data_IF_433244467120
#
_entry.id   IF_433244467120
#
_cell.length_a   1.000
_cell.length_b   1.000
_cell.length_c   1.000
_cell.angle_alpha   90.00
_cell.angle_beta   90.00
_cell.angle_gamma   90.00
#
_symmetry.space_group_name_H-M   'P 1'
#
loop_
_entity.id
_entity.type
_entity.pdbx_description
1 polymer ?
#
# COMPACT_ATOMS: atom_id res chain seq x y z
N UNK A 1 -4.53 24.43 43.22
CA UNK A 1 -3.70 24.18 41.87
C UNK A 1 -2.84 23.15 41.81
N UNK A 2 -2.35 21.64 41.38
CA UNK A 2 -2.12 21.05 41.50
C UNK A 2 -0.48 21.08 40.24
N UNK A 3 0.69 20.77 40.56
CA UNK A 3 2.06 20.59 40.14
C UNK A 3 1.86 19.96 38.70
N UNK A 4 2.68 20.16 37.69
CA UNK A 4 2.96 19.65 36.65
C UNK A 4 3.71 18.19 36.84
N UNK A 5 3.03 17.25 35.89
CA UNK A 5 3.92 15.64 35.94
C UNK A 5 5.38 15.87 35.00
N UNK A 6 6.44 15.11 35.69
CA UNK A 6 7.16 14.94 34.86
C UNK A 6 7.84 14.54 33.14
N UNK A 7 8.71 15.20 32.84
CA UNK A 7 9.74 14.09 32.16
C UNK A 7 9.10 13.81 30.69
N UNK A 8 9.49 14.48 29.94
CA UNK A 8 9.29 13.53 28.37
C UNK A 8 10.84 13.69 27.91
N UNK A 9 11.59 12.18 27.27
CA UNK A 9 12.70 12.41 27.24
C UNK A 9 12.71 11.59 25.64
N UNK A 10 13.08 12.64 25.24
CA UNK A 10 12.92 12.32 23.63
C UNK A 10 14.60 11.63 23.52
N UNK A 11 14.48 10.30 22.94
CA UNK A 11 15.72 9.68 22.20
C UNK A 11 16.15 10.28 20.66
N UNK A 12 17.44 10.91 20.99
CA UNK A 12 18.03 11.45 19.91
C UNK A 12 18.55 10.59 19.15
N UNK A 13 18.38 10.53 17.79
CA UNK A 13 18.85 9.47 16.94
C UNK A 13 20.38 10.09 16.21
N UNK A 14 20.99 9.71 16.65
CA UNK A 14 22.67 10.34 16.33
C UNK A 14 22.72 9.46 14.75
N UNK A 15 22.99 10.49 14.15
CA UNK A 15 23.19 10.04 12.53
C UNK A 15 24.77 9.76 12.81
N UNK A 16 25.03 8.61 12.39
CA UNK A 16 26.27 7.58 12.02
C UNK A 16 26.27 7.82 10.91
N UNK A 17 27.28 9.24 10.36
CA UNK A 17 27.64 9.02 9.00
C UNK A 17 28.69 7.94 8.69
N UNK A 18 28.93 7.20 7.94
CA UNK A 18 29.78 6.08 8.01
C UNK A 18 30.74 6.52 6.34
N UNK A 19 31.97 6.54 6.81
CA UNK A 19 33.03 7.04 5.63
C UNK A 19 33.19 5.75 4.50
N UNK A 20 33.14 6.36 2.85
CA UNK A 20 33.42 4.96 2.46
C UNK A 20 34.82 4.88 2.11
N UNK A 21 34.90 3.33 2.40
CA UNK A 21 36.42 2.50 2.20
C UNK A 21 36.14 1.86 0.77
N UNK A 22 37.24 2.42 0.01
CA UNK A 22 37.29 1.67 -1.08
C UNK A 22 38.65 0.36 -1.27
N UNK A 23 38.04 -0.61 -1.92
CA UNK A 23 39.49 -1.93 -2.83
C UNK A 23 38.57 -2.85 -2.55
N UNK A 24 39.08 -3.65 -3.77
CA UNK A 24 38.35 -4.23 -5.20
C UNK A 24 38.39 -5.42 -5.22
N UNK A 25 37.84 -6.03 -6.82
CA UNK A 25 38.18 -7.40 -7.16
C UNK A 25 38.30 -8.30 -6.66
N UNK A 26 36.91 -9.24 -6.79
CA UNK A 26 37.27 -10.39 -7.27
C UNK A 26 35.84 -11.49 -8.46
N UNK A 27 36.51 -11.82 -9.36
CA UNK A 27 35.88 -12.49 -10.23
C UNK A 27 34.99 -13.62 -10.18
N UNK A 28 34.31 -13.55 -11.42
CA UNK A 28 33.51 -15.25 -11.92
C UNK A 28 33.23 -16.53 -11.03
N UNK A 29 32.05 -16.49 -11.02
CA UNK A 29 31.73 -18.63 -10.65
C UNK A 29 30.46 -18.60 -10.97
N UNK A 30 29.71 -19.90 -11.72
CA UNK A 30 28.95 -20.31 -12.89
C UNK A 30 27.58 -20.03 -12.76
N UNK A 31 26.79 -19.91 -13.88
CA UNK A 31 25.17 -20.23 -13.78
C UNK A 31 24.61 -21.61 -13.45
N UNK A 32 24.11 -21.80 -12.58
CA UNK A 32 23.25 -23.03 -11.74
C UNK A 32 21.90 -22.53 -13.08
N UNK A 33 21.38 -23.71 -13.67
CA UNK A 33 20.20 -23.77 -14.07
C UNK A 33 19.13 -23.63 -12.87
N UNK A 34 18.22 -22.73 -12.76
CA UNK A 34 16.82 -23.19 -12.01
C UNK A 34 15.76 -23.24 -13.10
N UNK A 35 14.63 -24.41 -12.41
CA UNK A 35 13.72 -24.63 -13.03
C UNK A 35 12.28 -22.88 -12.98
N UNK A 36 11.82 -23.62 -14.43
CA UNK A 36 10.61 -22.18 -14.80
C UNK A 36 9.92 -22.24 -14.20
N UNK A 37 9.04 -21.40 -13.62
CA UNK A 37 8.09 -21.04 -12.51
C UNK A 37 7.22 -21.52 -13.52
N UNK A 38 5.73 -21.75 -13.07
CA UNK A 38 4.60 -22.19 -13.94
C UNK A 38 3.42 -20.97 -14.26
N UNK A 39 4.02 -20.06 -15.36
CA UNK A 39 2.90 -19.21 -16.04
C UNK A 39 2.02 -19.86 -16.37
N UNK A 40 0.95 -19.56 -16.13
CA UNK A 40 -0.91 -20.13 -16.48
C UNK A 40 -1.00 -18.65 -17.92
N UNK A 41 -1.15 -19.11 -19.21
CA UNK A 41 -1.90 -18.53 -19.96
C UNK A 41 -0.89 -17.35 -20.43
N UNK A 42 0.35 -16.84 -21.23
CA UNK A 42 0.74 -15.66 -21.75
C UNK A 42 0.43 -16.00 -23.31
N UNK A 43 -0.69 -14.93 -23.69
CA UNK A 43 -0.23 -14.50 -25.09
C UNK A 43 0.83 -13.17 -25.10
N UNK A 44 1.50 -13.09 -26.18
CA UNK A 44 2.46 -12.32 -26.02
C UNK A 44 1.91 -10.76 -26.77
N UNK A 45 2.41 -9.71 -25.31
CA UNK A 45 2.16 -8.50 -25.51
C UNK A 45 2.78 -7.73 -25.90
N UNK A 46 1.75 -6.66 -27.13
CA UNK A 46 2.83 -5.67 -27.77
C UNK A 46 3.47 -4.42 -26.46
N UNK A 47 4.79 -4.03 -26.76
CA UNK A 47 5.37 -3.34 -26.09
C UNK A 47 4.79 -2.31 -26.30
N UNK A 48 4.33 -1.76 -27.45
CA UNK A 48 3.91 -0.18 -27.79
C UNK A 48 2.96 0.76 -26.88
N UNK A 49 2.38 0.59 -25.70
CA UNK A 49 1.32 1.43 -25.04
C UNK A 49 1.24 0.97 -23.57
N UNK A 50 1.99 0.23 -22.87
CA UNK A 50 2.28 -0.23 -21.35
C UNK A 50 3.17 0.46 -20.91
N UNK A 51 3.07 0.78 -19.22
CA UNK A 51 3.94 1.40 -18.25
C UNK A 51 4.99 -0.33 -18.49
N UNK A 52 6.40 0.10 -18.13
CA UNK A 52 7.58 -1.24 -17.81
C UNK A 52 7.13 -1.49 -16.66
N UNK A 53 5.98 -2.93 -16.34
CA UNK A 53 5.74 -4.18 -15.58
C UNK A 53 6.32 -4.98 -15.78
N UNK A 54 7.14 -5.59 -14.96
CA UNK A 54 7.63 -6.97 -14.78
C UNK A 54 7.32 -8.19 -15.46
N UNK A 55 5.85 -7.99 -14.56
CA UNK A 55 4.94 -9.03 -14.15
C UNK A 55 5.65 -10.14 -14.00
N UNK A 56 6.30 -9.98 -12.62
CA UNK A 56 7.03 -11.31 -12.06
C UNK A 56 8.03 -11.95 -12.64
N UNK A 57 8.75 -10.88 -13.67
CA UNK A 57 10.05 -12.04 -14.12
C UNK A 57 11.29 -10.94 -13.12
N UNK A 58 12.24 -12.27 -13.45
CA UNK A 58 13.16 -12.25 -12.01
C UNK A 58 13.98 -10.69 -12.76
N UNK A 59 14.32 -9.67 -11.71
CA UNK A 59 14.66 -8.66 -11.90
C UNK A 59 15.90 -8.75 -10.72
N UNK A 60 17.21 -8.58 -11.09
CA UNK A 60 18.19 -8.43 -10.11
C UNK A 60 18.42 -6.99 -9.45
N UNK A 61 18.42 -7.18 -7.94
CA UNK A 61 18.02 -6.34 -7.57
C UNK A 61 19.30 -5.07 -7.57
N UNK A 62 19.21 -3.90 -8.09
CA UNK A 62 20.00 -2.83 -8.68
C UNK A 62 21.11 -2.38 -7.29
N UNK A 63 21.95 -2.76 -7.12
CA UNK A 63 23.02 -2.20 -6.23
C UNK A 63 23.38 -2.53 -5.04
N UNK A 64 23.87 -2.39 -3.96
CA UNK A 64 24.09 -2.95 -2.73
C UNK A 64 23.01 -2.26 -1.56
N UNK A 65 22.44 -0.95 -1.88
CA UNK A 65 21.35 -0.80 -0.82
C UNK A 65 20.19 -1.29 -1.23
N UNK A 66 19.42 -1.75 -2.51
CA UNK A 66 18.16 -2.38 -2.56
C UNK A 66 18.48 -3.96 -2.15
N UNK A 67 19.59 -4.74 -2.60
CA UNK A 67 19.86 -5.87 -1.49
C UNK A 67 19.79 -5.68 0.09
N UNK A 68 20.51 -4.47 0.52
CA UNK A 68 20.31 -4.35 1.54
C UNK A 68 18.78 -4.23 2.18
N UNK A 69 18.25 -3.38 1.62
CA UNK A 69 16.76 -3.36 2.21
C UNK A 69 15.91 -4.20 1.58
N UNK A 70 15.82 -5.44 1.28
CA UNK A 70 15.37 -6.43 0.59
C UNK A 70 15.51 -7.38 1.80
N UNK A 71 16.16 -7.00 2.57
CA UNK A 71 16.29 -7.84 3.82
C UNK A 71 15.46 -7.35 5.38
N UNK A 72 15.56 -6.26 5.14
CA UNK A 72 14.56 -5.38 6.23
C UNK A 72 13.03 -6.51 6.37
N UNK A 73 13.25 -6.73 7.91
CA UNK A 73 12.07 -7.98 8.17
C UNK A 73 10.57 -6.29 8.62
N UNK A 74 9.35 -6.54 8.00
CA UNK A 74 8.58 -5.48 8.63
C UNK A 74 8.43 -5.99 9.83
N UNK A 75 7.82 -5.49 11.28
CA UNK A 75 7.01 -5.59 12.42
C UNK A 75 5.79 -5.61 12.28
N UNK A 76 5.49 -6.94 12.54
CA UNK A 76 4.14 -7.17 12.84
C UNK A 76 3.37 -6.80 13.91
N UNK A 77 2.24 -6.75 14.29
CA UNK A 77 1.57 -6.55 15.50
C UNK A 77 1.22 -8.02 16.56
N UNK A 78 1.92 -7.66 17.75
CA UNK A 78 1.50 -8.41 18.28
C UNK A 78 0.24 -9.54 18.14
N UNK A 79 -1.18 -8.93 17.47
CA UNK A 79 -2.20 -9.51 17.37
C UNK A 79 -2.35 -10.72 16.37
N UNK A 80 -1.18 -10.31 15.30
CA UNK A 80 -0.95 -10.94 13.87
C UNK A 80 0.09 -12.19 13.69
N UNK A 81 0.72 -12.40 15.18
CA UNK A 81 1.88 -13.00 14.69
C UNK A 81 1.08 -14.55 15.69
N UNK A 82 1.95 -15.19 14.82
CA UNK A 82 1.14 -17.04 14.54
C UNK A 82 0.39 -17.35 13.66
N UNK A 83 -0.03 -18.37 14.32
CA UNK A 83 -1.30 -19.27 12.91
C UNK A 83 -2.14 -19.08 13.26
N UNK A 84 -2.95 -18.85 14.40
CA UNK A 84 -4.19 -18.08 15.02
C UNK A 84 -4.35 -16.68 15.09
N UNK A 85 -5.31 -16.15 14.69
CA UNK A 85 -5.76 -15.13 14.71
C UNK A 85 -6.93 -15.08 15.48
N UNK A 86 -7.23 -14.19 16.50
CA UNK A 86 -8.42 -14.02 17.44
C UNK A 86 -9.24 -12.88 16.96
N UNK A 87 -10.38 -13.24 16.58
CA UNK A 87 -11.17 -11.81 16.66
C UNK A 87 -11.88 -11.44 17.31
N UNK A 88 -12.69 -10.12 18.31
CA UNK A 88 -13.66 -9.98 18.81
C UNK A 88 -14.63 -8.72 17.55
N UNK A 89 -15.97 -8.62 18.05
CA UNK A 89 -16.74 -7.81 17.05
C UNK A 89 -17.48 -7.35 17.68
N UNK A 90 -17.10 -5.67 17.84
CA UNK A 90 -17.95 -4.72 18.46
C UNK A 90 -19.04 -4.32 17.63
N UNK A 91 -19.28 -2.96 17.72
CA UNK A 91 -20.68 -2.22 16.96
C UNK A 91 -20.68 -2.26 15.62
N UNK A 92 -21.77 -2.26 15.37
CA UNK A 92 -22.25 -2.27 14.08
C UNK A 92 -21.69 -0.80 13.57
N UNK A 93 -21.66 -0.51 12.21
CA UNK A 93 -21.40 0.56 11.53
C UNK A 93 -22.41 1.38 10.49
N UNK A 94 -21.61 2.76 10.78
CA UNK A 94 -22.93 3.54 9.84
C UNK A 94 -21.61 4.57 8.78
N UNK A 95 -22.40 5.58 8.31
CA UNK A 95 -21.78 6.29 7.63
C UNK A 95 -20.90 7.41 8.90
N UNK A 96 -20.12 8.09 8.05
CA UNK A 96 -19.87 9.15 8.52
C UNK A 96 -20.40 10.42 8.52
N UNK A 97 -21.37 10.23 7.46
CA UNK A 97 -22.43 11.62 7.53
C UNK A 97 -23.71 10.78 7.54
N UNK A 98 -24.56 11.07 8.95
CA UNK A 98 -25.93 10.61 9.26
C UNK A 98 -26.71 10.69 8.11
N UNK A 99 -26.81 12.13 7.48
CA UNK A 99 -27.97 12.44 6.51
C UNK A 99 -27.97 11.09 5.20
N UNK A 100 -26.55 10.76 4.32
CA UNK A 100 -26.27 9.70 3.94
C UNK A 100 -26.64 8.52 4.30
N UNK A 101 -27.10 7.80 5.45
CA UNK A 101 -27.10 6.94 6.36
C UNK A 101 -28.02 5.98 5.37
N UNK A 102 -29.61 6.49 4.94
CA UNK A 102 -30.28 5.92 4.46
C UNK A 102 -30.32 5.57 2.77
N UNK A 103 -29.69 6.55 2.23
CA UNK A 103 -29.29 5.97 0.53
C UNK A 103 -28.02 5.18 0.54
N UNK A 104 -27.11 5.12 1.02
CA UNK A 104 -25.91 4.05 1.52
C UNK A 104 -26.94 2.71 1.59
N UNK A 105 -27.87 2.64 3.39
CA UNK A 105 -28.34 1.36 3.81
C UNK A 105 -29.20 0.91 2.23
N UNK A 106 -30.13 1.74 1.31
CA UNK A 106 -30.67 1.33 0.22
C UNK A 106 -29.70 0.80 -0.99
N UNK A 107 -28.70 1.58 -1.08
CA UNK A 107 -27.83 0.85 -1.85
C UNK A 107 -26.64 -0.54 -1.82
N UNK A 108 -26.95 -0.76 -0.43
CA UNK A 108 -25.44 -1.62 0.33
C UNK A 108 -26.51 -2.55 1.32
N UNK A 109 -27.49 -3.25 0.86
CA UNK A 109 -28.40 -3.99 1.71
C UNK A 109 -27.85 -5.35 2.60
N UNK A 110 -26.59 -5.37 1.84
CA UNK A 110 -26.73 -6.87 2.20
C UNK A 110 -25.04 -6.45 3.36
N UNK A 111 -24.82 -5.05 2.72
CA UNK A 111 -23.64 -5.28 3.89
C UNK A 111 -22.97 -3.76 4.58
N UNK A 112 -24.05 -3.25 4.54
CA UNK A 112 -24.30 -1.66 5.60
C UNK A 112 -24.31 -2.45 7.09
N UNK A 113 -23.90 -1.77 7.97
CA UNK A 113 -23.74 -1.96 9.21
C UNK A 113 -22.76 -3.14 9.69
N UNK A 114 -22.17 -3.64 8.85
CA UNK A 114 -21.31 -5.27 9.02
C UNK A 114 -20.83 -4.36 10.62
N UNK A 115 -20.15 -5.32 11.42
CA UNK A 115 -19.98 -4.75 12.49
C UNK A 115 -18.14 -4.66 12.65
N UNK A 116 -17.40 -3.44 13.66
CA UNK A 116 -15.98 -3.66 13.54
C UNK A 116 -15.57 -4.95 14.21
N UNK A 117 -14.23 -5.08 13.67
CA UNK A 117 -13.44 -6.20 14.03
C UNK A 117 -12.27 -5.77 14.63
N UNK A 118 -11.75 -6.60 16.03
CA UNK A 118 -10.77 -6.19 16.81
C UNK A 118 -9.71 -7.42 16.84
N UNK A 119 -8.54 -7.25 16.46
CA UNK A 119 -7.64 -8.25 16.34
C UNK A 119 -7.42 -8.36 18.13
N UNK A 120 -7.27 -9.56 18.99
CA UNK A 120 -6.80 -9.97 20.16
C UNK A 120 -5.25 -10.41 20.02
N UNK A 121 -4.74 -10.14 21.05
CA UNK A 121 -3.38 -10.75 21.02
C UNK A 121 -3.70 -11.91 21.22
N UNK A 122 -2.43 -13.22 21.05
CA UNK A 122 -2.39 -14.69 21.56
C UNK A 122 -2.28 -14.42 23.27
N UNK A 123 -3.53 -15.78 23.32
CA UNK A 123 -3.12 -15.89 24.93
C UNK A 123 -2.47 -16.60 25.48
N UNK A 124 -1.14 -16.73 26.41
CA UNK A 124 -0.59 -17.52 26.87
C UNK A 124 -1.06 -18.19 27.32
N UNK A 125 -2.46 -18.39 28.04
CA UNK A 125 -3.28 -19.11 28.55
C UNK A 125 -4.08 -20.41 27.97
N UNK A 126 -4.83 -20.05 26.20
CA UNK A 126 -5.16 -20.45 25.81
C UNK A 126 -4.22 -22.31 24.93
N UNK A 127 -4.01 -22.98 26.05
CA UNK A 127 -3.04 -24.30 25.14
C UNK A 127 -2.83 -24.29 23.97
N UNK A 128 -1.72 -24.28 23.19
CA UNK A 128 -1.48 -24.84 21.97
C UNK A 128 -2.64 -25.28 21.16
N UNK A 129 -3.40 -24.53 21.06
CA UNK A 129 -4.84 -24.47 19.66
C UNK A 129 -4.69 -25.36 18.38
N UNK A 130 -4.45 -26.85 19.20
CA UNK A 130 -4.59 -27.62 17.46
C UNK A 130 -3.34 -27.61 16.70
N UNK A 131 -2.55 -28.26 16.53
CA UNK A 131 -1.85 -28.32 15.21
C UNK A 131 -2.22 -28.01 13.95
N UNK A 132 -1.28 -27.60 13.39
CA UNK A 132 -1.33 -26.63 12.07
C UNK A 132 -1.87 -27.48 11.25
N UNK A 133 -2.55 -28.76 11.23
CA UNK A 133 -3.05 -29.75 10.24
C UNK A 133 -4.67 -29.38 10.30
N UNK A 134 -5.15 -28.92 9.23
CA UNK A 134 -6.46 -29.15 8.79
C UNK A 134 -7.42 -28.21 7.97
N UNK A 135 -6.71 -27.13 8.41
CA UNK A 135 -7.44 -25.68 7.53
C UNK A 135 -7.56 -25.90 6.04
N UNK A 136 -8.71 -25.99 5.17
CA UNK A 136 -8.57 -25.74 4.07
C UNK A 136 -8.08 -24.59 3.19
N UNK A 137 -7.26 -25.44 2.13
CA UNK A 137 -6.38 -24.20 1.94
C UNK A 137 -7.30 -23.25 1.12
N UNK A 138 -6.76 -22.28 0.75
CA UNK A 138 -7.97 -20.81 0.19
C UNK A 138 -6.99 -20.25 -0.51
N UNK A 139 -7.83 -19.62 -2.10
CA UNK A 139 -7.45 -19.30 -2.74
C UNK A 139 -7.68 -17.67 -2.65
N UNK A 140 -6.62 -16.70 -3.12
CA UNK A 140 -6.77 -15.41 -3.13
C UNK A 140 -6.62 -14.54 -4.45
N UNK A 141 -6.91 -13.89 -4.54
CA UNK A 141 -6.51 -12.68 -5.83
C UNK A 141 -6.39 -11.52 -5.36
N UNK A 142 -5.24 -10.81 -5.95
CA UNK A 142 -4.76 -9.82 -5.51
C UNK A 142 -5.12 -8.48 -6.39
N UNK A 143 -5.31 -7.42 -6.78
CA UNK A 143 -4.93 -6.45 -7.54
C UNK A 143 -4.48 -5.06 -7.03
N UNK A 144 -3.63 -4.47 -8.15
CA UNK A 144 -3.58 -2.75 -7.47
C UNK A 144 -4.50 -2.49 -8.87
N UNK A 145 -4.95 -1.12 -8.07
CA UNK A 145 -6.17 -0.24 -8.78
C UNK A 145 -5.17 1.24 -8.38
N UNK A 146 -5.56 1.59 -9.34
CA UNK A 146 -5.43 3.15 -9.37
C UNK A 146 -3.83 4.08 -9.55
N UNK A 147 -3.69 4.69 -8.71
CA UNK A 147 -2.02 5.22 -8.76
C UNK A 147 -1.07 4.56 -7.82
N UNK A 148 0.08 4.30 -8.45
CA UNK A 148 1.19 3.45 -7.59
C UNK A 148 1.31 4.69 -6.59
N UNK A 149 1.98 3.94 -5.26
CA UNK A 149 2.12 4.36 -4.24
C UNK A 149 3.15 3.25 -3.67
N UNK A 150 4.16 4.17 -2.60
CA UNK A 150 5.21 2.91 -1.82
C UNK A 150 4.54 2.36 -1.18
N UNK A 151 5.06 0.90 -0.77
CA UNK A 151 4.86 -0.37 -0.01
C UNK A 151 3.57 -0.99 -0.56
N UNK A 152 3.38 -0.77 -1.63
CA UNK A 152 2.00 -1.88 -2.32
C UNK A 152 2.95 -3.12 -2.58
N UNK A 153 4.02 -3.87 -3.42
CA UNK A 153 4.74 -4.87 -2.74
C UNK A 153 4.72 -5.76 -1.71
N UNK A 154 4.70 -4.46 -0.45
CA UNK A 154 5.07 -5.16 0.88
C UNK A 154 3.62 -5.82 1.23
N UNK A 155 2.29 -5.13 0.84
CA UNK A 155 1.24 -5.59 0.93
C UNK A 155 0.76 -7.27 0.25
N UNK A 156 1.10 -7.40 -0.88
CA UNK A 156 1.01 -8.55 -1.62
C UNK A 156 2.23 -9.96 -0.77
N UNK A 157 3.48 -8.90 -0.20
CA UNK A 157 4.07 -10.03 0.21
C UNK A 157 3.62 -10.51 2.10
N UNK A 158 3.10 -9.32 2.20
CA UNK A 158 2.53 -9.88 3.75
C UNK A 158 1.04 -10.51 3.38
N UNK A 159 0.42 -10.12 2.38
CA UNK A 159 -1.07 -10.95 2.13
C UNK A 159 -0.06 -12.64 1.73
N UNK A 160 0.75 -13.08 1.34
CA UNK A 160 1.69 -14.65 0.71
C UNK A 160 2.38 -14.89 2.00
N UNK A 161 2.65 -14.22 2.83
CA UNK A 161 3.15 -15.09 3.63
C UNK A 161 1.86 -15.24 5.01
N UNK A 162 0.46 -14.56 5.25
CA UNK A 162 -0.52 -14.94 5.79
C UNK A 162 -1.16 -16.14 5.33
N UNK A 163 -1.23 -16.27 3.92
CA UNK A 163 -1.82 -17.29 2.91
C UNK A 163 -0.89 -18.96 3.62
N UNK A 164 0.50 -18.64 3.33
CA UNK A 164 1.24 -19.86 3.43
C UNK A 164 1.31 -20.09 5.27
N UNK A 165 1.31 -19.03 6.05
CA UNK A 165 0.61 -19.54 7.34
C UNK A 165 -0.41 -20.22 8.01
N UNK A 166 -1.47 -19.54 6.70
CA UNK A 166 -2.50 -20.16 7.07
C UNK A 166 -2.74 -21.72 6.80
N UNK A 167 -2.26 -22.08 5.58
CA UNK A 167 -2.11 -23.53 4.81
C UNK A 167 -0.88 -23.10 3.62
N UNK A 168 -0.24 -24.17 3.73
CA UNK A 168 1.27 -24.44 2.61
C UNK A 168 0.94 -24.30 1.33
N UNK A 169 -0.37 -24.95 1.91
CA UNK A 169 -1.24 -25.25 -0.18
C UNK A 169 -1.99 -23.95 -0.58
N UNK A 170 -2.39 -23.00 0.68
CA UNK A 170 -2.99 -22.16 -0.27
C UNK A 170 -2.13 -21.21 -1.80
N UNK A 171 -2.89 -20.58 -2.22
CA UNK A 171 -2.59 -19.71 -3.44
C UNK A 171 -2.67 -18.13 -3.54
N UNK A 172 -1.97 -17.57 -4.22
CA UNK A 172 -2.08 -16.42 -4.12
C UNK A 172 -2.20 -15.81 -5.81
N UNK A 173 -2.98 -15.32 -6.32
CA UNK A 173 -3.15 -14.34 -7.46
C UNK A 173 -2.87 -13.64 -8.15
N UNK A 174 -2.14 -12.89 -8.38
CA UNK A 174 -1.45 -11.54 -9.05
C UNK A 174 -2.29 -11.33 -9.95
N UNK A 175 -3.73 -10.27 -10.32
CA UNK A 175 -4.12 -9.64 -11.77
C UNK A 175 -2.77 -8.81 -12.13
N UNK A 176 -2.75 -9.19 -13.81
CA UNK A 176 -1.83 -8.31 -14.48
C UNK A 176 -2.50 -7.33 -15.06
N UNK A 177 -1.77 -6.64 -15.00
CA UNK A 177 -2.42 -4.91 -15.22
C UNK A 177 -3.75 -4.54 -14.92
N UNK A 178 -3.34 -4.95 -13.39
CA UNK A 178 -4.78 -3.76 -12.72
C UNK A 178 -6.08 -4.82 -12.90
N UNK A 179 -6.91 -4.30 -13.19
CA UNK A 179 -8.46 -4.10 -12.92
C UNK A 179 -9.03 -4.74 -14.39
N UNK A 180 -8.12 -4.36 -15.34
CA UNK A 180 -7.97 -5.28 -16.51
C UNK A 180 -7.66 -6.64 -16.82
N UNK A 181 -6.72 -6.67 -16.03
CA UNK A 181 -6.31 -8.22 -15.50
C UNK A 181 -7.13 -9.45 -15.24
N UNK A 182 -8.07 -8.78 -14.20
CA UNK A 182 -9.24 -8.92 -13.44
C UNK A 182 -10.51 -9.57 -14.49
N UNK A 183 -10.43 -8.53 -15.52
CA UNK A 183 -11.75 -9.03 -16.52
C UNK A 183 -11.27 -10.01 -17.51
N UNK A 184 -10.37 -9.85 -17.79
CA UNK A 184 -9.37 -11.00 -19.17
C UNK A 184 -8.77 -12.29 -18.12
N UNK A 185 -8.97 -12.14 -16.93
CA UNK A 185 -8.92 -13.87 -16.12
C UNK A 185 -7.08 -13.72 -16.57
N UNK A 186 -6.04 -12.88 -16.66
CA UNK A 186 -5.04 -12.80 -17.06
C UNK A 186 -4.33 -12.75 -15.17
N UNK A 187 -3.49 -13.62 -15.23
CA UNK A 187 -3.40 -14.22 -13.43
C UNK A 187 -1.59 -14.33 -13.41
N UNK A 188 -0.76 -13.95 -12.31
CA UNK A 188 0.08 -14.78 -12.11
C UNK A 188 -0.20 -14.97 -10.91
N UNK A 189 0.78 -16.76 -10.71
CA UNK A 189 0.82 -17.19 -8.71
C UNK A 189 1.82 -16.66 -8.41
N UNK A 190 1.72 -15.75 -7.26
CA UNK A 190 2.60 -15.30 -6.23
C UNK A 190 3.66 -16.30 -6.09
N UNK A 191 4.85 -16.70 -5.72
CA UNK A 191 5.52 -17.30 -5.55
C UNK A 191 6.66 -16.80 -4.32
N UNK A 192 7.42 -17.36 -3.43
CA UNK A 192 8.80 -16.54 -3.31
C UNK A 192 9.28 -16.30 -4.06
N UNK A 193 9.66 -17.16 -5.34
CA UNK A 193 11.13 -16.84 -6.01
C UNK A 193 10.49 -15.36 -6.86
N UNK A 194 9.34 -15.18 -7.19
CA UNK A 194 8.55 -14.06 -7.67
C UNK A 194 8.87 -12.64 -6.74
N UNK A 195 8.54 -13.17 -5.62
CA UNK A 195 8.24 -12.05 -4.69
C UNK A 195 9.77 -11.09 -4.17
N UNK A 196 11.28 -12.46 -4.32
CA UNK A 196 12.39 -11.99 -3.78
C UNK A 196 13.12 -10.80 -4.16
N UNK A 197 13.04 -10.12 -5.13
CA UNK A 197 12.99 -8.87 -6.13
C UNK A 197 12.21 -8.08 -5.57
N UNK A 198 11.16 -8.31 -5.04
CA UNK A 198 9.91 -6.83 -4.71
C UNK A 198 9.69 -6.56 -3.06
N UNK A 199 10.44 -7.26 -2.56
CA UNK A 199 10.38 -7.46 -1.12
C UNK A 199 11.40 -5.81 -0.75
N UNK A 200 10.17 -4.83 0.07
CA UNK A 200 10.51 -3.90 0.35
C UNK A 200 11.13 -2.61 -0.58
N UNK A 201 11.02 -3.09 -1.89
CA UNK A 201 10.84 -1.88 -3.04
C UNK A 201 9.44 -1.13 -3.39
N UNK A 202 9.69 0.20 -3.93
CA UNK A 202 9.01 0.70 -4.45
C UNK A 202 8.21 0.40 -6.05
N UNK A 203 6.86 0.73 -6.31
CA UNK A 203 6.69 0.65 -7.53
C UNK A 203 5.76 -0.31 -7.23
N UNK A 204 4.66 -0.30 -8.42
CA UNK A 204 3.83 -1.59 -8.72
C UNK A 204 3.97 -2.41 -9.93
N UNK A 205 5.33 -2.29 -10.29
CA UNK A 205 5.64 -3.20 -11.52
C UNK A 205 5.24 -4.58 -11.30
N UNK A 206 5.39 -5.04 -10.16
CA UNK A 206 5.14 -6.49 -9.91
C UNK A 206 4.01 -7.11 -10.82
N UNK A 207 2.89 -6.27 -10.54
CA UNK A 207 1.21 -7.02 -11.56
C UNK A 207 0.82 -5.85 -12.50
N UNK A 208 1.68 -4.85 -12.77
CA UNK A 208 1.33 -3.29 -13.04
C UNK A 208 -0.20 -2.83 -12.39
N UNK A 209 -0.65 -2.04 -12.98
CA UNK A 209 -1.82 -1.13 -12.90
C UNK A 209 -2.64 -0.87 -13.79
N UNK A 210 -4.10 -0.22 -13.49
CA UNK A 210 -4.90 0.24 -14.14
C UNK A 210 -5.18 1.35 -13.79
N UNK A 211 -6.05 2.44 -14.74
CA UNK A 211 -6.79 3.36 -14.05
C UNK A 211 -8.00 3.56 -14.09
N UNK A 212 -8.44 2.25 -14.64
CA UNK A 212 -10.06 1.80 -14.70
C UNK A 212 -10.78 1.28 -13.47
N UNK A 213 -12.21 2.23 -13.67
CA UNK A 213 -12.86 1.99 -12.26
C UNK A 213 -14.05 0.91 -12.76
N UNK A 214 -14.22 -0.01 -11.76
CA UNK A 214 -15.35 -1.24 -12.39
C UNK A 214 -16.94 -0.44 -11.60
N UNK A 215 -17.44 0.01 -12.73
CA UNK A 215 -18.65 1.18 -12.61
C UNK A 215 -19.61 -0.24 -13.59
N UNK A 216 -18.65 -0.20 -15.08
CA UNK A 216 -19.97 -1.03 -15.92
C UNK A 216 -20.49 -2.70 -14.92
N UNK A 217 -22.10 -2.45 -15.53
CA UNK A 217 -22.19 -4.28 -14.83
C UNK A 217 -21.40 -5.22 -15.79
N UNK A 218 -21.20 -4.64 -17.09
CA UNK A 218 -20.28 -5.72 -17.74
C UNK A 218 -18.95 -6.16 -17.00
N UNK A 219 -18.01 -4.87 -16.92
CA UNK A 219 -17.12 -5.15 -15.34
C UNK A 219 -17.20 -6.15 -14.26
N UNK A 220 -18.12 -5.82 -13.99
CA UNK A 220 -18.94 -6.43 -12.45
C UNK A 220 -18.95 -8.16 -12.48
N UNK A 221 -19.77 -8.12 -13.70
CA UNK A 221 -19.76 -9.64 -14.51
C UNK A 221 -19.11 -10.35 -14.90
N UNK A 222 -18.02 -9.71 -15.15
CA UNK A 222 -16.35 -10.44 -15.87
C UNK A 222 -15.72 -10.13 -14.86
N UNK A 223 -15.59 -10.07 -13.53
CA UNK A 223 -14.85 -9.60 -12.47
C UNK A 223 -15.50 -11.07 -11.67
N UNK A 224 -16.46 -11.00 -11.70
CA UNK A 224 -17.25 -12.22 -10.77
C UNK A 224 -17.22 -13.24 -11.59
N UNK A 225 -17.41 -13.43 -12.88
CA UNK A 225 -16.41 -14.61 -14.09
C UNK A 225 -15.37 -14.82 -13.44
N UNK A 226 -14.30 -14.27 -13.22
CA UNK A 226 -13.27 -14.77 -12.97
C UNK A 226 -12.79 -15.20 -11.64
N UNK A 227 -13.71 -14.54 -10.85
CA UNK A 227 -13.51 -15.10 -9.33
C UNK A 227 -14.11 -16.20 -9.09
N UNK A 228 -15.48 -16.72 -10.07
CA UNK A 228 -15.57 -17.94 -9.92
C UNK A 228 -15.13 -19.00 -10.62
N UNK A 229 -14.33 -19.08 -12.19
CA UNK A 229 -13.46 -19.86 -12.58
C UNK A 229 -12.29 -20.21 -12.23
N UNK A 230 -11.49 -18.85 -11.15
CA UNK A 230 -10.45 -19.32 -10.29
C UNK A 230 -10.83 -20.22 -8.62
N UNK A 231 -12.28 -20.12 -8.72
CA UNK A 231 -12.49 -20.28 -7.34
C UNK A 231 -11.87 -19.68 -6.55
N UNK A 232 -12.12 -18.71 -6.29
CA UNK A 232 -11.73 -17.69 -5.16
C UNK A 232 -12.32 -17.27 -3.93
N UNK A 233 -11.60 -17.43 -2.70
CA UNK A 233 -12.35 -17.46 -1.48
C UNK A 233 -12.00 -15.57 -1.40
N UNK A 234 -11.07 -15.13 -1.73
CA UNK A 234 -11.02 -13.90 -1.16
C UNK A 234 -10.29 -13.33 -2.55
N UNK A 235 -10.96 -11.90 -2.50
CA UNK A 235 -10.03 -11.21 -3.65
C UNK A 235 -9.52 -9.75 -3.04
N UNK A 236 -8.22 -9.41 -3.02
CA UNK A 236 -7.97 -8.17 -2.24
C UNK A 236 -7.65 -6.66 -3.50
N UNK A 237 -7.90 -5.70 -3.18
CA UNK A 237 -8.02 -4.67 -3.78
C UNK A 237 -7.22 -3.45 -3.64
N UNK A 238 -5.76 -3.32 -3.62
CA UNK A 238 -5.15 -2.53 -3.39
C UNK A 238 -5.31 -1.21 -4.20
N UNK A 239 -5.64 -0.05 -3.45
CA UNK A 239 -5.67 1.73 -3.79
C UNK A 239 -6.38 2.16 -3.03
N UNK A 240 -6.87 3.38 -3.67
CA UNK A 240 -6.89 4.66 -3.01
C UNK A 240 -8.61 4.78 -2.63
N UNK A 241 -9.26 5.78 -2.57
CA UNK A 241 -10.59 6.00 -2.38
C UNK A 241 -11.21 5.61 -3.22
N UNK A 242 -11.42 6.07 -4.83
CA UNK A 242 -12.02 5.17 -5.70
C UNK A 242 -12.19 3.67 -6.26
N UNK A 243 -10.85 3.01 -5.76
CA UNK A 243 -10.80 1.37 -6.04
C UNK A 243 -11.71 0.72 -4.52
N UNK A 244 -11.79 1.78 -3.31
CA UNK A 244 -12.49 0.89 -2.13
C UNK A 244 -13.79 1.17 -2.43
N UNK A 245 -13.95 2.33 -3.33
CA UNK A 245 -15.78 2.54 -3.40
C UNK A 245 -16.31 1.61 -4.37
N UNK A 246 -15.01 0.89 -5.36
CA UNK A 246 -15.65 -0.12 -6.38
C UNK A 246 -15.25 -1.46 -6.06
N UNK A 247 -14.44 -1.66 -4.95
CA UNK A 247 -14.68 -2.79 -3.74
C UNK A 247 -15.64 -3.13 -2.91
N UNK A 248 -16.43 -2.09 -2.62
CA UNK A 248 -17.48 -2.17 -1.95
C UNK A 248 -18.74 -2.26 -2.85
N UNK A 249 -18.66 -1.69 -4.04
CA UNK A 249 -19.84 -2.03 -4.70
C UNK A 249 -19.72 -3.45 -5.15
N UNK A 250 -18.44 -4.01 -5.78
CA UNK A 250 -18.34 -5.34 -5.89
C UNK A 250 -18.46 -6.84 -4.87
N UNK A 251 -18.30 -6.16 -3.64
CA UNK A 251 -18.82 -6.98 -2.55
C UNK A 251 -20.09 -6.99 -2.47
N UNK A 252 -20.68 -5.91 -2.01
CA UNK A 252 -22.21 -6.33 -2.42
C UNK A 252 -22.93 -7.01 -3.63
N UNK A 253 -22.81 -6.47 -4.55
CA UNK A 253 -22.89 -7.37 -5.94
C UNK A 253 -22.84 -9.13 -6.09
N UNK A 254 -21.18 -9.29 -5.34
CA UNK A 254 -20.96 -10.91 -5.09
C UNK A 254 -22.05 -11.19 -4.28
N UNK A 255 -22.23 -10.57 -3.12
CA UNK A 255 -22.83 -11.35 -1.91
C UNK A 255 -24.50 -11.53 -2.66
N UNK A 256 -24.69 -10.84 -3.65
CA UNK A 256 -26.35 -10.42 -4.03
C UNK A 256 -26.29 -11.78 -4.99
N UNK A 257 -25.29 -11.88 -5.60
CA UNK A 257 -25.80 -13.17 -6.55
C UNK A 257 -25.37 -14.19 -5.92
N UNK A 258 -24.89 -14.84 -4.30
CA UNK A 258 -24.06 -15.84 -3.60
C UNK A 258 -22.75 -15.91 -4.19
N UNK A 259 -21.95 -15.55 -4.69
CA UNK A 259 -20.86 -15.95 -4.76
C UNK A 259 -20.19 -15.84 -3.85
N UNK A 260 -19.68 -16.88 -3.43
CA UNK A 260 -18.49 -17.39 -2.12
C UNK A 260 -17.43 -16.11 -2.01
N UNK A 261 -16.50 -16.28 -3.06
CA UNK A 261 -15.47 -14.88 -2.67
C UNK A 261 -16.07 -13.90 -2.09
N UNK A 262 -15.21 -13.64 -1.07
CA UNK A 262 -14.95 -12.16 0.31
C UNK A 262 -14.02 -11.20 -0.51
N UNK A 263 -14.38 -9.69 -0.51
CA UNK A 263 -13.60 -8.54 -1.20
C UNK A 263 -13.02 -8.03 0.23
N UNK A 264 -12.00 -7.80 -0.18
CA UNK A 264 -11.41 -6.85 0.87
C UNK A 264 -10.59 -5.75 0.44
N UNK A 265 -11.09 -4.48 0.80
CA UNK A 265 -9.77 -3.20 0.19
C UNK A 265 -8.85 -2.89 0.95
N UNK A 266 -7.79 -2.54 0.55
CA UNK A 266 -6.56 -2.11 1.09
C UNK A 266 -6.28 -0.47 1.13
N UNK A 267 -6.13 0.00 1.97
CA UNK A 267 -6.48 1.90 1.95
C UNK A 267 -4.91 2.20 1.42
N UNK A 268 -4.41 2.40 0.45
CA UNK A 268 -2.76 2.70 -0.47
C UNK A 268 -3.42 3.66 -1.13
N UNK A 269 -2.85 5.09 -0.69
CA UNK A 269 -2.68 6.14 -1.34
C UNK A 269 -1.38 7.18 -0.81
N UNK A 270 -1.17 7.98 -1.86
CA UNK A 270 -0.10 8.72 -1.87
C UNK A 270 -1.03 10.06 -1.46
N UNK A 271 -2.20 10.28 -0.99
CA UNK A 271 -2.86 11.61 -0.92
C UNK A 271 -3.02 11.44 0.74
N UNK A 272 -3.28 10.46 1.37
CA UNK A 272 -3.61 10.57 2.80
C UNK A 272 -4.54 10.87 2.18
N UNK A 273 -5.68 10.97 1.80
CA UNK A 273 -7.14 10.78 1.95
C UNK A 273 -8.23 10.23 2.29
N UNK A 274 -8.05 8.67 2.36
CA UNK A 274 -8.63 7.73 2.53
C UNK A 274 -8.59 7.38 4.17
N UNK A 275 -9.19 8.51 5.47
CA UNK A 275 -9.04 8.95 6.75
C UNK A 275 -10.61 8.60 7.02
N UNK A 276 -10.89 8.19 8.50
CA UNK A 276 -12.03 8.15 9.76
C UNK A 276 -11.45 7.77 10.93
N UNK A 277 -12.07 7.44 11.48
CA UNK A 277 -11.67 7.53 12.86
C UNK A 277 -11.40 6.28 12.91
N UNK A 278 -11.23 5.46 12.71
CA UNK A 278 -10.44 4.08 12.15
C UNK A 278 -9.20 3.39 11.19
N UNK A 279 -9.29 4.51 10.29
CA UNK A 279 -7.95 4.63 9.88
C UNK A 279 -7.09 5.98 9.56
N UNK A 280 -6.15 5.86 10.49
CA UNK A 280 -5.46 6.73 10.88
C UNK A 280 -4.80 8.08 9.83
N UNK A 281 -4.30 6.80 8.28
CA UNK A 281 -3.38 6.98 7.36
C UNK A 281 -3.54 5.87 6.04
N UNK A 282 -3.42 6.53 5.08
CA UNK A 282 -2.98 4.98 4.02
C UNK A 282 -1.53 5.01 3.79
N UNK A 283 -1.18 3.68 3.30
CA UNK A 283 -0.09 3.30 2.78
C UNK A 283 0.46 3.77 1.82
N UNK A 284 2.21 4.71 1.94
CA UNK A 284 2.65 5.45 1.11
C UNK A 284 2.29 6.63 1.51
N UNK A 285 1.54 7.44 2.20
CA UNK A 285 1.65 9.04 2.57
C UNK A 285 2.51 9.39 3.33
N UNK A 286 3.10 8.60 4.43
CA UNK A 286 4.30 8.89 4.82
C UNK A 286 5.32 8.92 4.01
N UNK A 287 6.19 8.05 3.32
CA UNK A 287 7.08 7.88 2.11
C UNK A 287 7.16 8.83 1.65
N UNK A 288 5.93 9.66 0.96
CA UNK A 288 5.47 10.80 -0.40
C UNK A 288 6.41 12.05 0.43
N UNK A 289 5.72 11.62 1.86
CA UNK A 289 5.94 13.37 2.60
C UNK A 289 7.36 13.66 3.20
N UNK A 290 8.15 12.60 3.17
CA UNK A 290 9.19 12.66 3.69
C UNK A 290 10.24 13.02 2.67
N UNK A 291 10.23 12.01 1.11
CA UNK A 291 11.04 12.42 0.37
C UNK A 291 10.56 13.99 -0.48
N UNK A 292 9.44 14.35 -0.54
CA UNK A 292 8.76 15.46 -0.62
C UNK A 292 9.58 16.85 -0.06
N UNK A 293 9.57 16.54 1.53
CA UNK A 293 9.89 17.59 2.56
C UNK A 293 11.45 17.60 2.27
N UNK A 294 12.26 16.76 2.30
CA UNK A 294 13.87 16.44 1.77
C UNK A 294 13.60 17.42 0.41
N UNK A 295 13.24 17.56 -0.57
CA UNK A 295 13.52 18.35 -2.23
C UNK A 295 13.05 19.29 -1.52
N UNK A 296 11.84 19.41 -0.69
CA UNK A 296 11.58 21.22 -0.38
C UNK A 296 12.88 21.68 0.49
N UNK A 297 13.41 21.20 1.29
CA UNK A 297 14.07 21.55 2.44
C UNK A 297 15.60 22.01 1.72
N UNK A 298 16.02 20.92 0.78
CA UNK A 298 16.63 21.04 -0.06
C UNK A 298 16.70 22.56 -0.96
N UNK A 299 15.62 22.78 -1.88
CA UNK A 299 15.16 24.31 -2.48
C UNK A 299 15.11 24.73 -1.53
N UNK A 300 14.48 25.25 -0.50
CA UNK A 300 14.91 26.22 0.83
C UNK A 300 16.03 26.34 0.94
N UNK A 301 17.00 25.27 1.21
CA UNK A 301 18.55 26.05 1.75
C UNK A 301 19.53 26.57 0.60
N UNK A 302 18.66 26.10 -0.97
CA UNK A 302 19.73 26.69 -1.88
C UNK A 302 19.10 28.03 -2.43
N UNK A 303 17.76 28.48 -2.02
CA UNK A 303 17.46 29.64 -2.50
C UNK A 303 17.50 30.52 -0.95
N UNK A 304 18.48 30.39 0.03
CA UNK A 304 19.11 31.05 1.69
C UNK A 304 20.26 31.34 0.31
N UNK A 305 21.18 30.15 0.14
CA UNK A 305 22.59 30.14 -0.32
C UNK A 305 22.65 31.48 -1.64
N UNK A 306 21.77 31.50 -2.48
CA UNK A 306 21.67 32.13 -3.74
C UNK A 306 21.20 33.64 -3.47
N UNK A 307 20.47 33.59 -2.89
CA UNK A 307 19.74 34.87 -2.31
C UNK A 307 18.91 35.35 -3.54
N UNK A 308 18.22 34.63 -4.69
CA UNK A 308 17.81 35.87 -5.66
C UNK A 308 16.61 34.70 -6.32
N UNK A 309 16.36 33.97 -5.76
CA UNK A 309 15.62 32.99 -6.80
C UNK A 309 14.14 32.77 -5.50
N UNK A 310 13.33 32.87 -6.38
CA UNK A 310 11.77 31.96 -5.56
C UNK A 310 11.83 30.85 -6.15
N UNK A 311 10.99 29.45 -5.41
CA UNK A 311 10.78 28.52 -6.09
C UNK A 311 9.78 28.48 -6.03
N UNK A 312 8.73 27.90 -6.90
CA UNK A 312 7.54 27.27 -6.87
C UNK A 312 7.25 25.56 -7.26
N UNK A 313 7.31 25.00 -5.81
CA UNK A 313 7.10 23.78 -6.00
C UNK A 313 5.11 23.19 -5.84
N UNK A 314 5.19 22.54 -6.60
CA UNK A 314 4.12 21.82 -7.40
C UNK A 314 3.38 20.93 -6.98
N UNK A 315 3.07 19.64 -5.08
CA UNK A 315 2.76 18.80 -4.72
C UNK A 315 1.76 18.11 -5.53
N UNK A 316 1.64 16.50 -5.42
CA UNK A 316 1.02 16.25 -5.61
C UNK A 316 0.12 15.68 -4.93
N UNK A 317 -1.38 16.10 -5.15
CA UNK A 317 -2.82 16.18 -4.38
C UNK A 317 -3.62 16.55 -5.98
N UNK A 318 -4.97 16.07 -5.49
CA UNK A 318 -6.01 16.20 -6.43
C UNK A 318 -6.80 17.01 -5.43
N UNK A 319 -7.51 16.73 -4.55
CA UNK A 319 -8.64 16.91 -3.93
C UNK A 319 -8.70 17.39 -2.15
N UNK A 320 -7.52 16.94 -1.53
CA UNK A 320 -6.80 17.14 -0.37
C UNK A 320 -5.51 17.78 -0.33
N UNK A 321 -5.01 18.97 0.60
CA UNK A 321 -3.47 19.31 0.39
C UNK A 321 -2.73 18.52 1.81
N UNK A 322 -3.11 17.88 2.17
CA UNK A 322 -2.39 16.62 3.32
C UNK A 322 -1.22 16.73 3.18
N UNK A 323 -0.62 16.48 2.02
CA UNK A 323 0.69 16.11 1.52
C UNK A 323 1.42 17.42 1.32
N UNK A 324 1.27 18.46 1.01
CA UNK A 324 1.81 19.94 1.06
C UNK A 324 1.18 20.06 2.54
N UNK A 325 0.20 20.55 3.43
CA UNK A 325 0.62 20.39 4.40
C UNK A 325 1.32 19.69 5.38
N UNK A 326 1.66 18.99 5.43
CA UNK A 326 2.87 18.07 6.01
C UNK A 326 3.95 17.95 5.32
N UNK A 327 4.28 18.73 4.06
CA UNK A 327 5.82 19.04 3.69
C UNK A 327 6.16 20.43 4.50
N UNK A 328 4.82 20.98 4.18
CA UNK A 328 5.41 22.65 4.68
C UNK A 328 6.11 22.21 6.01
N UNK A 329 4.75 21.30 7.17
CA UNK A 329 4.96 21.39 8.72
C UNK A 329 6.63 20.95 8.85
N UNK A 330 7.17 20.10 8.14
CA UNK A 330 8.70 19.80 7.72
C UNK A 330 9.77 20.59 7.33
N UNK A 331 9.24 21.06 6.46
CA UNK A 331 10.69 21.92 5.54
C UNK A 331 10.46 23.51 5.80
N UNK A 332 9.36 24.45 6.64
CA UNK A 332 9.37 25.32 6.81
C UNK A 332 9.46 26.14 5.40
N UNK A 333 8.68 26.21 4.88
CA UNK A 333 8.24 27.46 3.85
C UNK A 333 7.71 28.42 3.92
N UNK A 334 8.28 29.47 3.10
CA UNK A 334 7.39 30.81 3.57
C UNK A 334 6.27 30.85 3.33
N UNK A 335 6.04 30.64 2.01
CA UNK A 335 4.48 30.09 1.74
C UNK A 335 3.82 28.73 1.80
N UNK A 336 2.76 28.43 2.15
CA UNK A 336 2.11 27.39 1.53
C UNK A 336 1.12 27.58 1.33
N UNK A 337 0.30 27.57 -0.24
CA UNK A 337 -1.02 27.40 -0.61
C UNK A 337 -1.41 25.99 0.00
N UNK A 338 -3.46 26.33 0.14
CA UNK A 338 -3.89 25.49 0.92
C UNK A 338 -5.47 25.62 -0.46
N UNK A 339 -5.74 24.80 -1.30
CA UNK A 339 -6.29 25.02 -1.79
C UNK A 339 -7.31 23.59 -2.84
N UNK A 340 -8.69 23.59 -3.02
CA UNK A 340 -8.95 22.34 -3.18
C UNK A 340 -8.40 22.07 -5.38
N UNK A 341 -6.87 21.43 -4.98
CA UNK A 341 -6.52 21.29 -6.56
C UNK A 341 -4.92 20.94 -6.52
N UNK A 342 -4.42 20.86 -5.11
CA UNK A 342 -2.96 20.64 -4.66
C UNK A 342 -2.47 22.40 -4.34
N UNK A 343 -1.49 22.32 -3.33
CA UNK A 343 -0.69 22.99 -2.57
C UNK A 343 0.04 24.13 -3.28
N UNK A 344 0.65 24.77 -3.49
CA UNK A 344 1.87 25.17 -3.88
C UNK A 344 2.85 25.86 -2.74
N UNK A 345 3.59 25.46 -2.74
CA UNK A 345 5.20 26.28 -1.20
C UNK A 345 6.07 27.14 -2.00
N UNK A 346 6.30 28.36 -1.73
CA UNK A 346 6.93 29.54 -1.95
C UNK A 346 8.69 29.71 -0.86
N UNK A 347 9.18 29.88 -1.43
CA UNK A 347 10.18 30.42 -0.68
C UNK A 347 10.50 31.53 -0.67
N UNK A 348 11.46 32.36 0.08
CA UNK A 348 12.27 33.86 -0.08
C UNK A 348 12.75 33.44 0.84
N UNK A 349 13.91 34.65 1.19
CA UNK A 349 14.98 35.33 1.95
C UNK A 349 14.79 36.94 2.38
N UNK A 350 13.66 37.33 3.51
CA UNK A 350 13.85 39.13 3.09
C UNK A 350 15.30 39.15 3.70
N UNK A 351 16.24 40.01 3.06
CA UNK A 351 17.23 40.68 3.41
C UNK A 351 17.28 41.64 4.85
N UNK A 352 16.44 41.30 5.79
CA UNK A 352 16.33 41.70 7.16
C UNK A 352 17.28 40.96 7.69
N UNK A 353 18.41 40.38 8.31
CA UNK A 353 18.73 40.19 9.04
C UNK A 353 19.01 41.63 10.00
N UNK A 354 18.02 41.74 10.88
CA UNK A 354 18.39 42.73 11.85
C UNK A 354 18.26 42.41 13.27
N UNK A 355 19.63 42.19 14.06
CA UNK A 355 19.58 41.73 15.21
C UNK A 355 18.77 42.63 15.74
N UNK A 356 17.96 42.40 16.45
CA UNK A 356 17.25 42.45 17.74
C UNK A 356 17.23 41.36 19.25
N UNK A 357 17.98 41.67 20.26
CA UNK A 357 17.89 41.12 21.34
C UNK A 357 16.45 40.08 21.60
#
# INVERSE_FOLDING_TARGET
PPAPPRGMTIPTLSYHIFPCLSSPDQRTAPQRHQPASKIVNLVPTDRSRGMNADYGAPTELAGPLQQRRALYQPRLPPCLQGATVRVEYGDATTTIDPTGAHAVAQAFPRTYGQRLVTFLAPDDTAGAGKAVDERPPIRVGVVFSGRQSPGGHNVVWGLHDALKAYNPHSILYGFIGGTEGLFANKTLEITDDVLASYKNQGGFDLLGRSIDQIRSSKQVSAAMTTCQNLNLDGLVIVGGVTSNSDAAQLAETLVQKNCKTKVVGVPVSLNGDLKNQFVETTVGFDTVCKVNSQLISNVCLDAISAGKYYYFVRLMGRKASHVALECALQSHPNMAYHGRGGGIVKTHTDGSYKQDM
#
